data_IF_507457960502
#
_entry.id   IF_507457960502
#
_cell.length_a   1.000
_cell.length_b   1.000
_cell.length_c   1.000
_cell.angle_alpha   90.00
_cell.angle_beta   90.00
_cell.angle_gamma   90.00
#
_symmetry.space_group_name_H-M   'P 1'
#
loop_
_entity.id
_entity.type
_entity.pdbx_description
1 polymer ?
#
# COMPACT_ATOMS: atom_id res chain seq x y z
N UNK A 1 1.13 -12.72 13.52
CA UNK A 1 2.60 -13.26 13.02
C UNK A 1 3.18 -12.70 13.14
N UNK A 2 4.49 -12.94 13.36
CA UNK A 2 5.33 -12.51 12.80
C UNK A 2 6.49 -13.17 12.01
N UNK A 3 6.95 -11.68 11.08
CA UNK A 3 7.18 -11.96 10.16
C UNK A 3 8.46 -11.22 9.89
N UNK A 4 9.73 -11.44 9.74
CA UNK A 4 11.28 -11.30 9.40
C UNK A 4 11.64 -10.20 8.41
N UNK A 5 11.48 -9.01 8.27
CA UNK A 5 11.28 -8.43 6.80
C UNK A 5 13.04 -7.90 6.89
N UNK A 6 13.64 -8.50 6.39
CA UNK A 6 15.77 -8.02 6.69
C UNK A 6 16.10 -6.99 5.54
N UNK A 7 14.88 -7.04 4.46
CA UNK A 7 15.34 -6.10 3.55
C UNK A 7 15.11 -4.78 4.07
N UNK A 8 16.09 -3.80 4.15
CA UNK A 8 16.03 -2.51 4.60
C UNK A 8 17.17 -1.49 4.09
N UNK A 9 16.63 0.03 4.14
CA UNK A 9 17.69 1.11 4.06
C UNK A 9 16.83 2.04 2.75
N UNK A 10 18.01 2.74 3.00
CA UNK A 10 17.99 3.97 1.68
C UNK A 10 18.25 3.44 0.77
N UNK A 11 17.91 3.30 -0.82
CA UNK A 11 17.74 2.73 -1.93
C UNK A 11 19.19 3.91 -2.46
N UNK A 12 20.09 3.58 -3.07
CA UNK A 12 20.95 5.14 -4.17
C UNK A 12 20.36 4.70 -5.23
N UNK A 13 19.20 4.26 -5.81
CA UNK A 13 18.95 4.28 -7.39
C UNK A 13 17.51 3.65 -7.43
N UNK A 14 16.20 4.35 -8.00
CA UNK A 14 15.30 3.40 -8.60
C UNK A 14 14.62 3.53 -9.45
N UNK A 15 15.16 2.37 -10.09
CA UNK A 15 13.66 2.18 -11.78
C UNK A 15 12.46 1.95 -11.45
N UNK A 16 12.02 3.08 -12.25
CA UNK A 16 11.02 2.81 -12.66
C UNK A 16 10.26 3.04 -14.44
N UNK A 17 9.16 3.15 -14.46
CA UNK A 17 8.51 3.08 -15.54
C UNK A 17 7.67 4.71 -15.64
N UNK A 18 7.32 4.72 -17.00
CA UNK A 18 6.95 6.24 -17.53
C UNK A 18 5.55 6.81 -16.70
N UNK A 19 5.14 5.61 -15.81
CA UNK A 19 3.87 5.99 -15.09
C UNK A 19 3.54 7.38 -14.26
N UNK A 20 2.30 7.87 -14.33
CA UNK A 20 1.98 9.30 -13.91
C UNK A 20 2.64 9.24 -12.64
N UNK A 21 1.81 8.29 -11.41
CA UNK A 21 2.55 8.40 -9.84
C UNK A 21 3.95 8.88 -10.00
N UNK A 22 5.19 8.03 -10.99
CA UNK A 22 6.63 8.43 -10.49
C UNK A 22 6.64 9.78 -11.33
N UNK A 23 6.35 9.92 -12.06
CA UNK A 23 6.47 11.95 -12.36
C UNK A 23 5.86 12.59 -11.54
N UNK A 24 5.47 12.49 -10.30
CA UNK A 24 4.70 13.43 -9.17
C UNK A 24 6.28 14.19 -8.51
N UNK A 25 5.77 15.50 -8.16
CA UNK A 25 6.51 16.39 -7.62
C UNK A 25 6.91 15.73 -6.45
N UNK A 26 6.03 15.10 -5.93
CA UNK A 26 6.33 14.36 -4.27
C UNK A 26 7.65 13.60 -4.81
N UNK A 27 7.46 12.26 -5.37
CA UNK A 27 8.51 11.05 -5.65
C UNK A 27 9.78 12.30 -6.06
N UNK A 28 9.85 12.82 -6.79
CA UNK A 28 10.80 13.38 -7.85
C UNK A 28 11.96 14.50 -6.38
N UNK A 29 10.95 15.19 -5.85
CA UNK A 29 11.64 15.83 -4.68
C UNK A 29 12.09 14.83 -3.84
N UNK A 30 11.52 13.96 -3.27
CA UNK A 30 11.98 12.65 -2.19
C UNK A 30 12.89 12.03 -2.16
N UNK A 31 12.98 11.76 -3.89
CA UNK A 31 14.41 11.41 -4.50
C UNK A 31 15.52 11.94 -4.27
N UNK A 32 15.31 13.45 -4.74
CA UNK A 32 16.42 14.49 -4.97
C UNK A 32 17.38 15.08 -3.54
N UNK A 33 16.06 15.07 -2.34
CA UNK A 33 16.17 15.71 -1.28
C UNK A 33 17.02 14.20 -0.22
N UNK A 34 17.00 13.17 -0.90
CA UNK A 34 17.52 11.81 0.05
C UNK A 34 18.97 11.70 -1.09
N UNK A 35 18.78 12.14 -1.94
CA UNK A 35 20.02 11.78 -2.89
C UNK A 35 19.94 10.38 -3.42
N UNK A 36 18.39 9.73 -3.84
CA UNK A 36 18.10 8.92 -4.54
C UNK A 36 17.81 8.96 -6.42
N UNK A 37 18.99 8.27 -7.06
CA UNK A 37 18.42 8.54 -8.07
C UNK A 37 17.39 7.72 -9.12
N UNK A 38 17.06 8.47 -10.18
CA UNK A 38 15.30 7.87 -10.46
C UNK A 38 15.97 7.05 -11.89
N UNK A 39 15.61 6.30 -12.22
CA UNK A 39 16.24 5.08 -13.68
C UNK A 39 14.97 5.74 -14.26
N UNK A 40 14.73 6.16 -15.23
CA UNK A 40 13.43 5.99 -15.88
C UNK A 40 13.76 4.94 -17.19
N UNK A 41 12.75 3.91 -17.32
CA UNK A 41 12.49 3.17 -18.37
C UNK A 41 12.45 4.32 -20.07
N UNK A 42 13.40 3.50 -20.52
CA UNK A 42 13.55 3.86 -21.78
C UNK A 42 11.92 3.72 -22.78
N UNK A 43 11.07 4.67 -23.29
CA UNK A 43 9.57 4.46 -23.70
C UNK A 43 10.01 3.16 -24.80
N UNK A 44 8.78 2.04 -24.74
CA UNK A 44 8.50 1.20 -25.59
C UNK A 44 9.60 0.27 -25.73
N UNK A 45 10.29 0.02 -24.66
CA UNK A 45 11.03 -1.31 -24.17
C UNK A 45 10.82 -1.98 -23.08
N UNK A 46 9.88 -2.76 -23.57
CA UNK A 46 9.21 -3.49 -21.99
C UNK A 46 10.15 -4.53 -21.17
N UNK A 47 10.98 -5.02 -22.13
CA UNK A 47 12.07 -5.91 -21.65
C UNK A 47 12.71 -5.61 -20.23
N UNK A 48 12.77 -4.20 -20.09
CA UNK A 48 13.18 -3.40 -19.22
C UNK A 48 12.29 -3.40 -17.76
N UNK A 49 11.28 -4.22 -17.49
CA UNK A 49 10.31 -4.11 -16.77
C UNK A 49 10.08 -5.57 -16.42
N UNK A 50 10.71 -6.93 -17.15
CA UNK A 50 11.26 -8.19 -17.04
C UNK A 50 10.71 -8.61 -15.50
N UNK A 51 11.65 -8.23 -14.72
CA UNK A 51 11.52 -8.57 -13.59
C UNK A 51 10.56 -8.16 -12.56
N UNK A 52 10.13 -7.13 -12.80
CA UNK A 52 8.92 -6.61 -11.78
C UNK A 52 8.07 -7.29 -12.26
N UNK A 53 7.63 -7.32 -13.21
CA UNK A 53 6.26 -8.16 -13.95
C UNK A 53 6.41 -10.06 -13.27
N UNK A 54 7.56 -9.99 -13.57
CA UNK A 54 7.68 -11.75 -13.04
C UNK A 54 7.41 -11.64 -11.73
N UNK A 55 8.16 -10.85 -10.68
CA UNK A 55 7.70 -10.84 -9.56
C UNK A 55 6.00 -10.46 -8.70
N UNK A 56 5.89 -9.77 -9.72
CA UNK A 56 4.01 -9.74 -10.05
C UNK A 56 3.49 -10.76 -10.11
N UNK A 57 3.93 -11.23 -11.12
CA UNK A 57 3.14 -12.55 -11.89
C UNK A 57 3.26 -13.51 -10.66
N UNK A 58 4.36 -13.76 -10.13
CA UNK A 58 4.59 -14.65 -8.95
C UNK A 58 3.91 -14.70 -7.63
N UNK A 59 3.69 -13.04 -7.47
CA UNK A 59 2.40 -13.19 -6.35
C UNK A 59 1.32 -12.76 -6.40
N UNK A 60 0.76 -12.22 -8.09
CA UNK A 60 -0.46 -12.51 -7.95
C UNK A 60 -1.09 -14.27 -8.74
N UNK A 61 -0.04 -15.25 -9.08
CA UNK A 61 -0.35 -16.33 -9.00
C UNK A 61 -0.53 -16.74 -7.46
N UNK A 62 -0.16 -16.28 -6.31
CA UNK A 62 -0.47 -16.48 -4.94
C UNK A 62 -1.72 -16.47 -4.59
N UNK A 63 -2.25 -15.09 -5.02
CA UNK A 63 -3.32 -14.70 -4.66
C UNK A 63 -4.43 -15.10 -5.39
N UNK A 64 -4.66 -15.28 -6.45
CA UNK A 64 -5.49 -16.58 -7.32
C UNK A 64 -5.41 -17.96 -6.64
N UNK A 65 -4.92 -18.32 -5.18
CA UNK A 65 -5.31 -19.18 -4.56
C UNK A 65 -6.44 -18.65 -3.03
N UNK A 66 -6.71 -17.65 -3.30
CA UNK A 66 -7.22 -16.76 -2.48
C UNK A 66 -8.93 -16.96 -2.44
N UNK A 67 -9.74 -17.59 -1.59
CA UNK A 67 -11.03 -17.23 -1.92
C UNK A 67 -11.73 -15.61 -2.39
N UNK A 68 -12.43 -15.92 -3.32
CA UNK A 68 -12.80 -14.47 -3.93
C UNK A 68 -12.06 -13.60 -4.86
N UNK A 69 -10.93 -14.64 -5.25
CA UNK A 69 -10.04 -14.48 -6.61
C UNK A 69 -11.17 -14.45 -7.92
N UNK A 70 -10.37 -13.25 -8.51
CA UNK A 70 -11.36 -12.79 -10.14
C UNK A 70 -10.28 -14.23 -10.91
N UNK A 71 -9.41 -15.06 -10.90
CA UNK A 71 -9.00 -15.78 -11.71
C UNK A 71 -8.12 -15.40 -13.16
N UNK A 72 -6.91 -15.72 -13.50
CA UNK A 72 -6.60 -15.37 -14.58
C UNK A 72 -6.70 -15.33 -15.74
N UNK A 73 -7.41 -16.27 -16.22
CA UNK A 73 -9.21 -16.05 -17.34
C UNK A 73 -10.25 -17.10 -16.77
N UNK A 74 -11.53 -16.46 -17.72
CA UNK A 74 -12.60 -16.72 -17.58
C UNK A 74 -12.82 -18.22 -17.53
N UNK A 75 -12.08 -18.81 -18.45
CA UNK A 75 -12.25 -20.51 -18.43
C UNK A 75 -12.26 -21.09 -17.02
N UNK A 76 -11.06 -20.78 -16.00
CA UNK A 76 -10.89 -20.99 -14.73
C UNK A 76 -11.96 -20.72 -13.86
N UNK A 77 -12.65 -19.43 -13.75
CA UNK A 77 -13.77 -19.06 -13.39
C UNK A 77 -14.82 -19.73 -13.36
N UNK A 78 -15.14 -20.31 -14.63
CA UNK A 78 -16.23 -20.96 -14.70
C UNK A 78 -17.54 -20.59 -13.38
N UNK A 79 -18.07 -21.36 -13.16
CA UNK A 79 -19.86 -20.57 -12.58
C UNK A 79 -19.36 -20.14 -10.88
N UNK A 80 -17.97 -20.11 -10.74
CA UNK A 80 -17.34 -19.45 -9.22
C UNK A 80 -18.46 -18.47 -9.08
N UNK A 81 -18.73 -17.91 -8.31
CA UNK A 81 -19.30 -16.32 -7.61
C UNK A 81 -18.58 -15.42 -6.91
N UNK A 82 -17.60 -14.95 -7.11
CA UNK A 82 -16.76 -14.21 -6.64
C UNK A 82 -17.22 -13.34 -5.61
N UNK A 83 -18.33 -12.60 -5.26
CA UNK A 83 -18.45 -11.55 -4.72
C UNK A 83 -19.48 -12.24 -3.48
N UNK A 84 -19.81 -13.95 -3.66
CA UNK A 84 -20.22 -14.39 -2.48
C UNK A 84 -18.84 -15.41 -1.84
N UNK A 85 -17.64 -15.52 -2.40
CA UNK A 85 -16.28 -16.27 -2.01
C UNK A 85 -15.65 -15.18 -1.38
N UNK A 86 -15.46 -13.65 -1.86
CA UNK A 86 -14.63 -12.86 -1.24
C UNK A 86 -14.79 -12.73 0.17
N UNK A 87 -14.12 -12.89 1.39
CA UNK A 87 -14.18 -12.95 2.49
C UNK A 87 -12.75 -12.02 3.25
N UNK A 88 -11.99 -11.44 2.59
CA UNK A 88 -10.83 -10.89 2.93
C UNK A 88 -10.95 -9.30 3.13
N UNK A 89 -10.59 -8.45 4.04
CA UNK A 89 -10.55 -7.28 4.09
C UNK A 89 -9.33 -6.77 3.21
N UNK A 90 -9.07 -5.26 3.00
CA UNK A 90 -7.68 -5.05 2.92
C UNK A 90 -6.87 -4.97 3.90
N UNK A 91 -7.02 -4.98 4.71
CA UNK A 91 -6.11 -5.03 5.98
C UNK A 91 -5.28 -6.58 6.16
N UNK A 92 -6.32 -7.45 6.01
CA UNK A 92 -6.29 -8.91 6.10
C UNK A 92 -5.57 -9.51 4.44
N UNK A 93 -6.00 -8.59 3.79
CA UNK A 93 -4.51 -8.75 2.08
C UNK A 93 -3.55 -8.89 2.60
N UNK A 94 -3.46 -7.29 3.03
CA UNK A 94 -2.04 -6.69 3.17
C UNK A 94 -1.54 -7.83 3.77
N UNK A 95 -1.95 -7.97 5.21
CA UNK A 95 -1.09 -8.98 6.35
C UNK A 95 -0.93 -10.33 5.51
N UNK A 96 -1.87 -10.39 4.87
CA UNK A 96 -1.79 -12.27 3.91
C UNK A 96 -0.27 -12.10 3.20
N UNK A 97 -0.34 -10.78 2.48
CA UNK A 97 0.62 -10.86 1.14
C UNK A 97 1.89 -10.47 1.55
N UNK A 98 2.08 -9.51 3.22
CA UNK A 98 3.12 -9.53 3.72
C UNK A 98 3.53 -11.01 4.13
N UNK A 99 3.16 -11.54 4.66
CA UNK A 99 3.52 -13.33 5.15
C UNK A 99 3.73 -13.84 3.58
N UNK A 100 3.36 -13.68 2.71
CA UNK A 100 3.61 -14.70 1.35
C UNK A 100 4.95 -14.47 1.11
N UNK A 101 4.95 -13.01 0.98
CA UNK A 101 6.38 -12.55 0.70
C UNK A 101 7.73 -12.60 1.69
N UNK A 102 7.20 -12.60 3.05
CA UNK A 102 8.90 -12.55 4.09
C UNK A 102 9.05 -13.95 4.03
N UNK A 103 7.70 -14.78 4.04
CA UNK A 103 7.92 -16.73 4.69
C UNK A 103 7.81 -17.36 3.61
N UNK A 104 7.54 -17.16 2.34
CA UNK A 104 7.50 -17.81 1.18
C UNK A 104 8.31 -17.46 0.12
N UNK A 105 7.98 -15.91 -0.74
CA UNK A 105 8.48 -15.53 -1.66
C UNK A 105 10.39 -15.52 -1.83
N UNK A 106 10.92 -14.93 -0.52
CA UNK A 106 12.05 -14.42 0.38
C UNK A 106 12.69 -15.97 0.38
N UNK A 107 12.15 -16.98 0.85
CA UNK A 107 12.38 -18.03 1.19
C UNK A 107 12.90 -19.32 0.23
N UNK A 108 12.05 -19.51 -1.06
CA UNK A 108 12.20 -19.86 -2.30
C UNK A 108 13.04 -19.54 -3.49
N UNK A 109 13.62 -21.21 -3.76
CA UNK A 109 14.77 -20.85 -5.08
C UNK A 109 14.26 -20.18 -6.09
N UNK A 110 14.94 -18.91 -6.65
CA UNK A 110 14.66 -18.72 -8.12
C UNK A 110 15.65 -19.02 -9.04
N UNK A 111 15.07 -19.38 -10.63
CA UNK A 111 15.72 -19.88 -11.49
C UNK A 111 16.80 -18.25 -11.98
N UNK A 112 16.33 -16.96 -12.06
CA UNK A 112 16.71 -16.35 -12.22
C UNK A 112 17.53 -15.52 -11.45
N UNK A 113 18.04 -16.14 -9.77
CA UNK A 113 19.27 -16.02 -9.02
C UNK A 113 20.05 -17.17 -8.80
N UNK A 114 20.11 -17.72 -9.90
CA UNK A 114 20.98 -19.32 -9.92
C UNK A 114 20.42 -19.99 -9.08
N UNK A 115 19.45 -20.31 -8.60
CA UNK A 115 18.51 -21.56 -8.18
C UNK A 115 18.87 -20.90 -6.08
N UNK A 116 19.50 -19.19 -5.96
CA UNK A 116 19.14 -19.02 -4.68
C UNK A 116 18.15 -18.26 -4.15
N UNK A 117 17.73 -18.46 -2.94
CA UNK A 117 16.32 -17.98 -2.23
C UNK A 117 16.90 -16.34 -2.09
N UNK A 118 15.88 -15.18 -2.52
CA UNK A 118 16.37 -14.15 -2.82
C UNK A 118 16.79 -13.49 -1.52
N UNK A 119 16.67 -13.58 -0.64
CA UNK A 119 16.91 -13.73 0.86
C UNK A 119 18.52 -13.87 1.20
N UNK A 120 18.87 -15.13 0.63
CA UNK A 120 20.00 -15.48 0.66
C UNK A 120 20.82 -14.72 -0.07
N UNK A 121 20.34 -14.66 -1.39
CA UNK A 121 21.47 -13.16 -2.27
C UNK A 121 21.53 -11.69 -1.39
N UNK A 122 20.14 -11.52 -0.61
CA UNK A 122 20.53 -10.16 0.13
C UNK A 122 21.59 -10.59 0.86
N UNK A 123 21.55 -11.37 2.09
CA UNK A 123 22.90 -11.86 2.74
C UNK A 123 24.03 -11.99 2.41
N UNK A 124 24.23 -12.27 1.18
CA UNK A 124 25.41 -12.49 0.79
C UNK A 124 25.59 -11.17 0.14
N UNK A 125 25.15 -10.48 -0.47
CA UNK A 125 25.39 -8.85 -0.81
C UNK A 125 26.00 -8.05 0.38
N UNK A 126 24.95 -8.54 1.61
CA UNK A 126 25.34 -7.34 2.71
C UNK A 126 26.62 -7.80 3.38
N UNK A 127 26.52 -9.09 3.08
CA UNK A 127 28.47 -9.55 3.71
C UNK A 127 29.48 -8.90 2.72
N UNK A 128 29.28 -8.90 1.56
CA UNK A 128 30.48 -8.30 0.42
C UNK A 128 30.61 -7.35 0.68
N UNK A 129 29.71 -6.59 0.82
CA UNK A 129 29.56 -4.82 0.99
C UNK A 129 30.13 -4.87 2.38
N UNK A 130 29.90 -5.33 3.65
CA UNK A 130 30.57 -5.12 5.13
C UNK A 130 31.72 -5.60 4.71
N UNK A 131 32.32 -6.46 4.04
CA UNK A 131 33.82 -6.63 3.94
C UNK A 131 34.43 -5.86 2.88
N UNK A 132 33.96 -4.94 2.27
CA UNK A 132 34.59 -3.38 1.43
C UNK A 132 34.46 -2.49 2.22
N UNK A 133 34.19 -2.69 3.49
CA UNK A 133 33.87 -1.13 4.78
C UNK A 133 32.49 -0.83 4.61
N UNK A 134 31.53 -1.17 3.21
CA UNK A 134 30.41 -0.52 3.31
C UNK A 134 29.35 -0.88 4.21
N UNK A 135 28.61 0.22 3.83
CA UNK A 135 26.88 -0.07 5.26
C UNK A 135 26.25 0.45 3.97
N UNK A 136 24.75 -0.12 4.40
CA UNK A 136 23.33 0.89 3.54
C UNK A 136 23.07 1.89 4.36
N UNK A 137 22.70 2.90 3.92
CA UNK A 137 23.03 4.33 4.70
C UNK A 137 21.35 4.32 4.75
N UNK A 138 21.10 4.44 6.28
CA UNK A 138 19.74 4.57 6.73
C UNK A 138 19.47 6.29 6.90
N UNK A 139 18.29 6.48 6.79
CA UNK A 139 17.28 8.25 6.75
C UNK A 139 17.96 8.04 8.44
N UNK A 140 18.39 9.08 8.31
CA UNK A 140 18.87 10.25 9.78
C UNK A 140 17.62 10.09 10.82
N UNK A 141 16.32 10.84 10.14
CA UNK A 141 15.24 10.77 10.54
C UNK A 141 13.84 10.05 10.08
N UNK A 142 13.81 8.98 10.57
CA UNK A 142 12.66 8.03 9.43
C UNK A 142 11.37 9.38 9.17
N UNK A 143 11.22 9.81 10.13
CA UNK A 143 9.99 10.88 10.09
C UNK A 143 9.41 11.81 8.84
N UNK A 144 10.47 12.30 8.92
CA UNK A 144 11.00 13.44 8.22
C UNK A 144 11.46 12.65 6.50
N UNK A 145 11.84 11.55 7.21
CA UNK A 145 12.20 11.29 5.42
C UNK A 145 10.67 10.02 4.73
N UNK A 146 9.64 9.87 5.47
CA UNK A 146 8.46 9.49 5.26
C UNK A 146 7.59 10.83 4.71
N UNK A 147 7.80 11.51 5.49
CA UNK A 147 7.08 13.08 5.42
C UNK A 147 6.86 13.29 3.82
N UNK A 148 8.66 13.48 3.63
CA UNK A 148 9.45 14.02 2.12
C UNK A 148 8.33 13.32 0.45
N UNK A 149 8.09 12.02 1.21
CA UNK A 149 7.18 11.44 0.29
C UNK A 149 6.27 11.37 -0.56
N UNK A 150 5.53 12.55 0.75
CA UNK A 150 3.95 12.40 1.09
C UNK A 150 3.70 13.63 0.01
N UNK A 151 2.51 13.59 -0.84
CA UNK A 151 1.55 14.49 -1.67
C UNK A 151 2.32 15.48 -0.80
N UNK A 152 2.16 16.68 -2.32
CA UNK A 152 2.94 18.21 -2.03
C UNK A 152 1.64 19.06 -2.48
N UNK A 153 1.07 20.20 -1.64
CA UNK A 153 0.39 20.80 -1.83
C UNK A 153 1.24 22.45 -1.67
N UNK A 154 0.98 23.43 -2.44
CA UNK A 154 0.43 24.83 -1.52
C UNK A 154 -0.22 25.19 -1.35
N UNK A 155 -0.24 26.05 0.08
CA UNK A 155 -1.87 26.52 0.72
C UNK A 155 -1.26 27.91 1.41
N UNK A 156 -1.88 28.88 0.98
CA UNK A 156 -1.89 30.10 1.89
C UNK A 156 -2.28 29.98 3.15
N UNK A 157 -1.79 30.62 4.65
CA UNK A 157 -2.14 30.56 5.55
C UNK A 157 -3.43 31.58 5.73
N UNK A 158 -4.46 31.55 6.20
CA UNK A 158 -5.74 31.89 6.60
C UNK A 158 -5.60 32.24 8.48
N UNK A 159 -6.47 33.33 8.38
CA UNK A 159 -6.55 33.96 10.25
C UNK A 159 -6.81 32.66 10.91
N UNK A 160 -7.92 31.38 10.54
CA UNK A 160 -8.31 30.07 10.92
C UNK A 160 -7.33 29.28 10.81
N UNK A 161 -6.12 29.00 9.95
CA UNK A 161 -5.59 28.35 9.67
C UNK A 161 -5.46 28.05 8.16
N UNK A 162 -4.93 26.67 7.72
CA UNK A 162 -4.90 25.67 6.60
C UNK A 162 -6.28 25.56 5.92
N UNK A 163 -6.60 25.59 4.89
CA UNK A 163 -8.29 24.95 4.26
C UNK A 163 -7.40 24.30 3.19
N UNK A 164 -7.94 22.80 3.21
CA UNK A 164 -7.25 22.00 2.17
C UNK A 164 -8.74 21.49 1.74
N UNK A 165 -9.46 21.35 0.56
CA UNK A 165 -10.17 20.37 0.38
C UNK A 165 -11.51 20.35 1.11
N UNK A 166 -12.15 21.66 1.77
CA UNK A 166 -12.49 21.99 2.69
C UNK A 166 -12.49 21.36 4.28
N UNK A 167 -11.50 20.77 4.54
CA UNK A 167 -10.92 20.71 5.85
C UNK A 167 -10.18 21.59 6.51
N UNK A 168 -10.60 22.03 7.48
CA UNK A 168 -9.43 23.20 7.88
C UNK A 168 -8.77 22.46 9.11
N UNK A 169 -7.67 22.94 9.33
CA UNK A 169 -6.12 22.81 10.07
C UNK A 169 -5.66 23.72 10.99
N UNK A 170 -5.42 23.43 12.14
CA UNK A 170 -4.46 24.45 12.74
C UNK A 170 -4.00 24.08 14.01
N UNK A 171 -2.75 24.82 14.37
CA UNK A 171 -1.72 24.27 15.43
C UNK A 171 -1.44 26.14 16.08
N UNK A 172 -1.37 25.85 17.33
CA UNK A 172 -0.85 26.99 18.03
C UNK A 172 0.13 27.71 17.46
N UNK A 173 1.30 26.73 17.05
CA UNK A 173 2.63 27.59 16.30
C UNK A 173 1.94 28.22 14.94
N UNK A 174 1.36 27.74 14.36
CA UNK A 174 0.91 28.51 13.06
C UNK A 174 0.49 30.01 13.48
N UNK A 175 -0.20 30.57 15.17
CA UNK A 175 0.00 32.20 15.34
C UNK A 175 1.23 32.71 15.16
N UNK A 176 2.18 32.32 15.16
CA UNK A 176 3.50 33.07 14.71
C UNK A 176 3.56 33.44 13.59
N UNK A 177 2.92 33.24 12.41
CA UNK A 177 3.11 33.01 11.08
C UNK A 177 1.75 34.11 10.88
N UNK A 178 0.75 33.84 11.67
CA UNK A 178 -0.13 34.27 11.01
C UNK A 178 -0.50 35.92 11.58
N UNK A 179 0.26 35.99 12.42
CA UNK A 179 0.70 37.02 13.42
C UNK A 179 1.70 38.14 12.50
N UNK A 180 2.70 37.28 11.90
CA UNK A 180 3.55 38.11 11.66
C UNK A 180 3.41 39.29 10.36
N UNK A 181 4.21 40.31 10.85
CA UNK A 181 4.49 41.48 9.70
C UNK A 181 4.50 41.30 8.41
N UNK A 182 5.50 40.09 7.93
CA UNK A 182 5.79 39.95 6.55
C UNK A 182 5.25 38.49 6.93
N UNK A 183 4.16 38.00 6.42
CA UNK A 183 3.41 36.76 6.36
C UNK A 183 3.81 35.60 5.14
N UNK A 184 4.30 35.10 5.88
CA UNK A 184 4.72 33.73 4.47
C UNK A 184 3.69 33.51 3.40
N UNK A 185 4.78 33.81 1.86
CA UNK A 185 3.97 32.97 0.80
C UNK A 185 2.71 31.93 1.45
N UNK A 186 2.49 31.24 0.34
CA UNK A 186 1.94 29.95 -0.11
C UNK A 186 2.85 28.99 0.68
N UNK A 187 2.59 28.57 1.60
CA UNK A 187 3.15 27.27 2.63
C UNK A 187 3.16 25.87 1.79
N UNK A 188 4.45 25.27 2.00
CA UNK A 188 4.42 23.77 1.32
C UNK A 188 3.85 22.72 2.55
N UNK A 189 2.71 22.36 2.31
CA UNK A 189 2.31 21.23 3.08
C UNK A 189 2.28 19.36 2.23
N UNK A 190 2.69 19.24 2.85
CA UNK A 190 2.48 17.12 3.03
C UNK A 190 1.11 16.89 3.73
N UNK A 191 0.57 15.79 2.96
CA UNK A 191 -0.80 15.30 3.11
C UNK A 191 -0.54 13.94 3.03
N UNK A 192 -0.55 13.11 3.97
CA UNK A 192 -1.25 11.50 4.01
C UNK A 192 -2.23 10.86 3.27
N UNK A 193 -2.22 10.74 2.18
CA UNK A 193 -3.97 10.46 1.44
C UNK A 193 -4.37 9.08 2.62
N UNK A 194 -3.65 8.50 3.21
CA UNK A 194 -4.63 7.76 4.07
C UNK A 194 -4.96 8.12 5.68
N UNK A 195 -4.86 9.63 5.75
CA UNK A 195 -4.98 9.99 6.96
C UNK A 195 -5.17 11.95 7.03
N UNK A 196 -6.41 12.42 7.08
CA UNK A 196 -6.31 13.04 6.64
C UNK A 196 -6.67 14.13 8.16
N UNK A 197 -6.36 13.64 9.41
CA UNK A 197 -6.46 13.91 10.40
C UNK A 197 -5.42 14.68 10.95
N UNK A 198 -4.27 15.06 9.74
CA UNK A 198 -2.84 16.07 10.28
C UNK A 198 -2.66 16.21 8.65
N UNK A 199 -1.86 17.27 8.90
CA UNK A 199 -0.84 17.54 7.53
C UNK A 199 0.62 18.29 8.60
N UNK A 200 1.67 17.77 7.39
CA UNK A 200 2.71 18.75 7.83
C UNK A 200 3.15 19.83 6.72
N UNK A 201 3.15 20.86 7.33
CA UNK A 201 3.58 22.25 6.86
C UNK A 201 5.40 21.96 7.16
N UNK A 202 5.92 22.49 6.09
CA UNK A 202 7.16 22.95 5.98
C UNK A 202 7.43 24.55 6.87
N UNK A 203 8.57 24.12 7.85
CA UNK A 203 8.76 25.58 8.60
C UNK A 203 9.65 26.15 7.49
N UNK A 204 9.31 27.45 6.76
CA UNK A 204 10.52 28.10 5.85
C UNK A 204 11.46 28.89 6.51
N UNK A 205 11.80 28.34 7.77
CA UNK A 205 12.84 28.76 8.46
C UNK A 205 14.05 27.89 9.08
N UNK A 206 13.21 26.74 9.33
CA UNK A 206 13.83 25.85 10.40
C UNK A 206 13.85 24.43 8.98
N UNK A 207 13.82 24.27 7.78
CA UNK A 207 13.17 23.17 6.79
C UNK A 207 12.88 22.23 7.77
N UNK A 208 12.39 21.95 8.93
CA UNK A 208 11.72 20.81 9.94
C UNK A 208 9.62 20.88 9.47
N UNK A 209 9.31 19.88 9.64
CA UNK A 209 7.93 19.57 9.47
C UNK A 209 7.10 20.26 10.86
N UNK A 210 6.49 20.95 10.58
CA UNK A 210 5.33 21.07 12.11
C UNK A 210 3.95 20.39 11.48
N UNK A 211 3.83 19.68 12.27
CA UNK A 211 2.43 18.80 12.36
C UNK A 211 1.25 19.49 12.45
N UNK A 212 0.76 20.21 11.67
CA UNK A 212 -0.83 20.58 12.00
C UNK A 212 -2.39 19.45 11.96
N UNK A 213 -2.78 19.38 13.21
CA UNK A 213 -4.05 18.76 13.23
C UNK A 213 -5.07 19.40 12.48
N UNK A 214 -6.31 18.46 12.43
CA UNK A 214 -7.51 19.22 12.22
C UNK A 214 -7.62 20.05 13.17
N UNK A 215 -8.56 21.23 12.83
CA UNK A 215 -9.18 22.28 14.03
C UNK A 215 -10.38 21.61 15.24
N UNK A 216 -10.96 20.61 14.35
CA UNK A 216 -11.56 20.00 15.49
C UNK A 216 -11.13 18.70 15.68
N UNK A 217 -10.93 18.47 16.59
CA UNK A 217 -9.99 17.14 17.30
C UNK A 217 -11.43 16.27 17.71
N UNK A 218 -12.09 16.24 18.00
CA UNK A 218 -13.28 15.36 18.01
C UNK A 218 -13.65 14.29 16.79
N UNK A 219 -13.27 15.05 15.69
CA UNK A 219 -13.47 14.49 14.27
C UNK A 219 -12.63 12.84 14.04
N UNK A 220 -13.23 12.14 13.63
CA UNK A 220 -12.39 10.38 13.17
C UNK A 220 -11.59 10.83 12.15
N UNK A 221 -10.52 10.45 12.09
CA UNK A 221 -9.79 10.02 11.39
C UNK A 221 -10.39 9.61 10.00
N UNK A 222 -9.91 10.16 8.63
CA UNK A 222 -10.80 9.85 7.34
C UNK A 222 -9.42 9.63 6.29
N UNK A 223 -9.71 9.14 5.37
CA UNK A 223 -8.75 9.09 4.26
C UNK A 223 -9.40 9.76 3.13
N UNK A 224 -8.23 10.20 1.97
CA UNK A 224 -8.66 10.98 0.98
C UNK A 224 -10.03 10.33 0.15
N UNK A 225 -9.86 9.04 0.38
CA UNK A 225 -10.59 8.06 -0.46
C UNK A 225 -12.19 8.17 0.00
N UNK A 226 -12.26 7.88 1.47
CA UNK A 226 -13.67 8.34 2.00
C UNK A 226 -14.06 10.18 1.79
N UNK A 227 -12.78 10.99 2.00
CA UNK A 227 -13.36 12.41 1.37
C UNK A 227 -13.64 12.49 0.43
N UNK A 228 -13.07 12.06 -0.53
CA UNK A 228 -13.54 12.56 -2.29
C UNK A 228 -14.96 11.55 -2.60
N UNK A 229 -14.94 10.28 -1.73
CA UNK A 229 -16.52 10.00 -1.85
C UNK A 229 -17.72 10.59 -1.31
N UNK A 230 -17.63 11.51 -0.03
CA UNK A 230 -18.72 12.32 0.60
C UNK A 230 -18.82 13.33 -0.26
N UNK A 231 -17.43 14.14 -0.67
CA UNK A 231 -17.76 15.12 -1.52
C UNK A 231 -18.21 15.09 -2.75
N UNK A 232 -18.72 13.93 -3.03
CA UNK A 232 -19.05 13.64 -4.66
C UNK A 232 -20.43 13.34 -3.92
N UNK A 233 -20.99 12.48 -3.19
CA UNK A 233 -22.54 12.29 -2.65
C UNK A 233 -23.22 13.81 -2.47
N UNK A 234 -21.94 14.76 -1.36
CA UNK A 234 -22.77 15.91 -1.51
C UNK A 234 -23.08 16.84 -2.13
N UNK A 235 -22.21 16.79 -3.39
CA UNK A 235 -22.46 17.05 -4.73
C UNK A 235 -23.67 16.83 -5.40
N UNK A 236 -23.72 15.73 -5.31
CA UNK A 236 -25.18 15.14 -5.72
C UNK A 236 -26.65 15.44 -5.70
N UNK A 237 -26.37 15.67 -4.50
CA UNK A 237 -27.68 15.89 -3.39
C UNK A 237 -27.90 17.92 -3.38
N UNK A 238 -26.96 18.38 -3.72
CA UNK A 238 -26.45 19.64 -2.94
C UNK A 238 -25.82 20.78 -3.98
N UNK A 239 -26.51 21.54 -4.62
CA UNK A 239 -25.75 22.28 -5.68
C UNK A 239 -25.20 23.63 -5.07
N UNK A 240 -25.34 23.35 -3.74
CA UNK A 240 -24.56 24.80 -2.25
C UNK A 240 -23.16 24.32 -1.83
N UNK A 241 -22.37 25.28 -1.32
CA UNK A 241 -21.35 25.11 -0.61
C UNK A 241 -21.37 24.10 0.35
N UNK A 242 -20.44 23.46 0.49
CA UNK A 242 -19.98 22.02 1.44
C UNK A 242 -19.28 22.66 2.52
N UNK A 243 -20.20 22.22 3.41
CA UNK A 243 -19.79 22.31 5.01
C UNK A 243 -18.89 21.32 4.82
N UNK A 244 -17.85 21.70 6.51
CA UNK A 244 -16.66 20.56 6.93
C UNK A 244 -17.64 19.42 7.87
N UNK A 245 -18.74 20.36 8.41
CA UNK A 245 -19.74 19.32 9.35
C UNK A 245 -20.41 18.08 8.14
N UNK A 246 -21.31 18.68 7.36
CA UNK A 246 -21.69 17.93 6.54
C UNK A 246 -21.01 16.95 5.82
N UNK A 247 -19.79 17.12 5.96
CA UNK A 247 -18.41 15.93 4.95
C UNK A 247 -18.26 15.15 6.33
N UNK A 248 -17.83 15.12 7.25
CA UNK A 248 -17.78 14.15 8.30
C UNK A 248 -18.96 13.40 8.64
N UNK A 249 -19.99 13.64 8.73
CA UNK A 249 -21.30 13.10 9.08
C UNK A 249 -21.64 12.28 7.73
N UNK A 250 -21.53 12.69 6.40
CA UNK A 250 -21.61 11.50 5.02
C UNK A 250 -20.67 9.94 5.62
N UNK A 251 -19.19 11.11 5.90
CA UNK A 251 -18.32 9.82 6.07
C UNK A 251 -18.86 8.82 7.11
N UNK A 252 -19.25 9.07 8.23
CA UNK A 252 -19.69 8.65 9.39
C UNK A 252 -21.33 7.55 8.76
N UNK A 253 -21.66 8.29 8.17
CA UNK A 253 -23.00 7.25 7.50
C UNK A 253 -22.81 6.19 6.94
N UNK A 254 -21.65 6.28 5.91
CA UNK A 254 -21.07 5.46 5.03
C UNK A 254 -20.35 4.22 5.97
N UNK A 255 -19.56 4.58 6.83
CA UNK A 255 -18.45 3.37 7.58
C UNK A 255 -20.12 2.79 8.45
N UNK A 256 -20.94 3.79 8.72
CA UNK A 256 -22.14 2.77 9.25
C UNK A 256 -22.96 1.82 8.84
N UNK A 257 -23.22 2.14 7.38
CA UNK A 257 -23.75 1.76 6.58
C UNK A 257 -22.72 0.26 5.63
N UNK A 258 -21.97 0.03 6.18
CA UNK A 258 -20.82 -0.73 5.82
C UNK A 258 -20.89 -1.96 6.57
N UNK A 259 -20.80 -1.37 8.13
CA UNK A 259 -21.12 -2.11 9.16
C UNK A 259 -21.73 -2.53 9.45
N UNK A 260 -22.72 -2.25 8.94
CA UNK A 260 -24.06 -3.09 8.69
C UNK A 260 -24.51 -3.95 7.83
N UNK A 261 -24.06 -3.66 6.70
CA UNK A 261 -23.72 -4.68 5.70
C UNK A 261 -22.48 -5.92 6.07
N UNK A 262 -21.55 -5.76 6.62
CA UNK A 262 -20.80 -6.63 6.94
C UNK A 262 -21.19 -7.63 8.66
N UNK A 263 -22.38 -7.09 9.15
CA UNK A 263 -22.89 -7.76 10.32
C UNK A 263 -24.18 -8.38 9.52
N UNK A 264 -25.13 -8.21 8.59
CA UNK A 264 -25.81 -8.84 7.87
C UNK A 264 -25.62 -9.95 7.01
N UNK A 265 -24.33 -9.45 6.44
CA UNK A 265 -23.41 -10.78 6.02
C UNK A 265 -23.09 -11.71 6.46
N UNK A 266 -22.34 -11.69 7.76
CA UNK A 266 -22.06 -12.51 8.71
C UNK A 266 -23.47 -13.44 9.68
N UNK A 267 -24.08 -12.42 9.61
CA UNK A 267 -25.51 -13.21 10.46
C UNK A 267 -25.83 -14.47 9.04
N UNK A 268 -26.46 -13.63 7.87
CA UNK A 268 -26.84 -14.28 6.67
C UNK A 268 -25.55 -15.91 6.77
N UNK A 269 -24.55 -15.99 6.72
CA UNK A 269 -23.62 -16.72 6.92
C UNK A 269 -23.49 -17.74 8.20
N UNK A 270 -24.08 -17.09 9.29
CA UNK A 270 -24.43 -18.51 10.29
C UNK A 270 -26.02 -19.25 10.20
N UNK A 271 -26.73 -18.48 9.98
CA UNK A 271 -27.63 -19.22 9.56
C UNK A 271 -27.81 -19.90 7.93
N UNK A 272 -27.07 -20.03 7.32
CA UNK A 272 -27.10 -20.50 6.46
C UNK A 272 -25.80 -21.98 6.95
N UNK A 273 -24.94 -21.98 7.56
CA UNK A 273 -24.24 -22.45 8.32
C UNK A 273 -25.22 -23.83 9.44
N UNK A 274 -25.95 -22.91 9.62
CA UNK A 274 -27.15 -23.58 11.34
C UNK A 274 -28.21 -24.83 10.54
N UNK A 275 -28.86 -23.68 9.01
CA UNK A 275 -29.61 -24.51 7.73
C UNK A 275 -28.79 -26.10 7.27
N UNK A 276 -27.40 -26.02 7.07
CA UNK A 276 -26.51 -26.73 6.14
C UNK A 276 -26.01 -27.97 7.46
N UNK A 277 -26.74 -27.93 8.87
CA UNK A 277 -26.16 -28.60 10.11
C UNK A 277 -27.54 -29.13 10.10
N UNK A 278 -28.53 -29.19 10.17
CA UNK A 278 -29.48 -29.60 10.45
C UNK A 278 -30.05 -30.98 9.11
N UNK A 279 -29.34 -31.70 9.87
CA UNK A 279 -29.89 -33.35 8.85
C UNK A 279 -30.14 -34.60 9.66
N UNK A 280 -31.70 -34.61 8.94
CA UNK A 280 -31.73 -36.07 8.71
C UNK A 280 -30.81 -37.42 8.40
N UNK A 281 -30.08 -37.89 8.96
CA UNK A 281 -28.95 -38.54 8.90
C UNK A 281 -28.75 -40.19 9.57
N UNK A 282 -29.11 -41.00 9.02
CA UNK A 282 -28.82 -42.19 9.83
C UNK A 282 -27.24 -42.53 10.07
N UNK A 283 -27.72 -43.49 11.34
CA UNK A 283 -26.28 -43.51 11.77
C UNK A 283 -25.40 -44.22 10.74
N UNK A 284 -23.98 -43.59 11.14
CA UNK A 284 -22.91 -43.60 10.47
C UNK A 284 -21.91 -45.12 10.84
N UNK A 285 -21.43 -45.68 9.56
CA UNK A 285 -20.36 -46.88 9.32
C UNK A 285 -19.66 -46.16 9.76
N UNK A 286 -18.13 -47.17 10.61
CA UNK A 286 -17.40 -46.89 11.29
C UNK A 286 -15.69 -46.14 10.29
N UNK A 287 -14.95 -45.42 11.76
CA UNK A 287 -13.63 -44.49 11.30
C UNK A 287 -12.91 -44.90 10.17
N UNK A 288 -12.76 -43.72 9.42
CA UNK A 288 -11.94 -43.66 8.31
C UNK A 288 -10.66 -42.77 8.63
N UNK A 289 -9.46 -43.45 8.55
CA UNK A 289 -8.17 -42.33 9.48
C UNK A 289 -7.87 -41.44 9.19
N UNK A 290 -7.44 -40.28 9.81
CA UNK A 290 -7.52 -38.64 9.30
C UNK A 290 -6.82 -38.44 7.77
N UNK A 291 -7.42 -37.90 7.00
CA UNK A 291 -7.00 -37.86 5.69
C UNK A 291 -5.55 -37.12 6.12
N UNK A 292 -4.05 -37.19 5.43
CA UNK A 292 -3.44 -36.62 5.27
C UNK A 292 -3.53 -34.91 4.23
N UNK A 293 -3.15 -33.84 4.70
CA UNK A 293 -3.12 -32.86 4.09
C UNK A 293 -3.15 -32.85 2.93
N UNK A 294 -4.14 -32.65 2.33
CA UNK A 294 -3.75 -32.38 0.52
C UNK A 294 -2.21 -31.71 -0.03
N UNK A 295 -1.53 -32.50 -0.77
CA UNK A 295 -0.58 -31.74 -0.94
C UNK A 295 -1.04 -30.79 -1.57
N UNK A 296 -0.06 -29.04 -1.03
CA UNK A 296 -0.13 -28.27 -1.81
C UNK A 296 0.07 -28.28 -3.10
N UNK A 297 -1.09 -28.05 -4.30
CA UNK A 297 -0.89 -28.10 -5.49
C UNK A 297 0.44 -27.73 -6.20
N UNK A 298 1.24 -28.80 -6.43
CA UNK A 298 2.44 -28.37 -7.63
C UNK A 298 1.59 -27.77 -8.53
N UNK A 299 2.08 -26.60 -8.31
CA UNK A 299 1.90 -25.36 -9.03
C UNK A 299 2.72 -26.12 -10.64
N UNK A 300 1.84 -26.27 -11.26
CA UNK A 300 3.10 -26.66 -12.58
C UNK A 300 3.21 -25.82 -13.31
N UNK A 301 4.37 -25.82 -13.62
CA UNK A 301 5.82 -25.45 -14.37
C UNK A 301 4.96 -24.91 -15.52
N UNK A 302 4.81 -23.45 -15.53
CA UNK A 302 4.83 -22.79 -16.74
C UNK A 302 6.06 -22.94 -17.70
N UNK A 303 5.72 -24.14 -18.49
CA UNK A 303 6.74 -24.15 -19.55
C UNK A 303 7.18 -22.50 -20.30
N UNK A 304 8.70 -22.22 -19.62
CA UNK A 304 9.31 -21.25 -20.42
C UNK A 304 9.96 -21.82 -21.51
N UNK A 305 8.88 -20.90 -22.50
CA UNK A 305 9.56 -21.15 -23.88
C UNK A 305 10.96 -19.80 -24.09
N UNK A 306 11.83 -20.13 -24.18
CA UNK A 306 12.81 -18.92 -25.42
C UNK A 306 13.81 -18.30 -24.24
N UNK A 307 15.16 -19.14 -24.43
CA UNK A 307 16.04 -18.09 -24.62
C UNK A 307 16.37 -16.99 -24.67
N UNK A 308 16.29 -15.96 -24.07
CA UNK A 308 16.85 -14.69 -24.61
C UNK A 308 17.61 -14.23 -23.57
N UNK A 309 18.91 -14.29 -23.26
CA UNK A 309 19.61 -13.42 -22.93
C UNK A 309 19.32 -12.21 -22.18
N UNK A 310 18.90 -12.13 -21.00
CA UNK A 310 18.61 -11.30 -20.85
C UNK A 310 19.82 -10.17 -19.94
N UNK A 311 20.51 -9.03 -19.69
CA UNK A 311 21.26 -9.03 -18.58
C UNK A 311 20.44 -9.67 -17.17
N UNK A 312 21.52 -10.22 -15.95
CA UNK A 312 21.29 -10.41 -14.80
C UNK A 312 20.84 -9.40 -14.12
N UNK A 313 19.65 -9.18 -13.46
CA UNK A 313 19.18 -8.03 -12.99
C UNK A 313 20.01 -7.43 -11.67
N UNK A 314 21.06 -8.44 -11.29
CA UNK A 314 21.88 -8.43 -10.20
C UNK A 314 23.01 -8.23 -10.67
N UNK A 315 23.72 -8.35 -11.53
CA UNK A 315 24.87 -8.22 -11.84
C UNK A 315 25.72 -6.94 -11.49
N UNK A 316 24.97 -5.65 -11.21
CA UNK A 316 25.62 -4.43 -10.92
C UNK A 316 25.40 -4.93 -9.14
N UNK A 317 24.93 -5.56 -8.50
CA UNK A 317 24.80 -5.43 -6.87
C UNK A 317 26.13 -4.87 -6.01
N UNK A 318 27.46 -4.98 -6.97
CA UNK A 318 28.83 -4.05 -6.12
C UNK A 318 28.45 -2.25 -6.09
N UNK A 319 26.82 -1.63 -6.93
CA UNK A 319 26.94 -0.59 -6.95
C UNK A 319 25.84 -0.18 -6.37
N UNK A 320 25.19 -0.79 -5.20
CA UNK A 320 24.08 -0.72 -4.37
C UNK A 320 24.80 -0.27 -3.07
#
# INVERSE_FOLDING_TARGET
VEADWPVQGKPRRIGVDNGADFHSAAFERGCEQHGISIDWRPPGQPQFGGVVERVIGTLMGLVHGLPGTTFSNVGQRGSYDIDKAACLTLEELERWLAVAVAKYYHLRPHEGLDGQAPLRRWQDGMAALAMEGGSIPVPRDLRAYLVDFLPVLRRSLQRDGLTIDHVTYFSSALRAWITARNRPGPLLVRRDPRDLSRVFVLDPLDDGYLEVPTRDLSRPAISLWEHRLARRRLRARHRGEIEEGALFAAVEEMRAAERNAARLTRSARRDRTRRARAPDLPAAPPSVEPAKPAPVAELAAVADDEDAELPHPFDDIAQW
#
